data_IF_717798954703
#
_entry.id   IF_717798954703
#
_cell.length_a   1.000
_cell.length_b   1.000
_cell.length_c   1.000
_cell.angle_alpha   90.00
_cell.angle_beta   90.00
_cell.angle_gamma   90.00
#
_symmetry.space_group_name_H-M   'P 1'
#
loop_
_entity.id
_entity.type
_entity.pdbx_description
1 polymer ?
#
# COMPACT_ATOMS: atom_id res chain seq x y z
N UNK A 1 37.77 -2.65 15.30
CA UNK A 1 36.51 -3.35 14.16
C UNK A 1 37.16 -3.50 13.01
N UNK A 2 37.12 -4.74 12.67
CA UNK A 2 37.03 -5.07 10.83
C UNK A 2 36.15 -4.03 10.55
N UNK A 3 36.22 -3.39 9.47
CA UNK A 3 35.45 -2.46 8.26
C UNK A 3 33.80 -3.75 8.01
N UNK A 4 34.09 -4.85 8.03
CA UNK A 4 33.42 -5.23 7.90
C UNK A 4 32.41 -6.26 8.98
N UNK A 5 32.85 -6.43 9.67
CA UNK A 5 32.82 -6.74 11.32
C UNK A 5 31.23 -5.67 11.59
N UNK A 6 32.05 -4.44 11.53
CA UNK A 6 30.73 -3.39 11.73
C UNK A 6 29.55 -2.89 10.70
N UNK A 7 30.04 -3.34 9.43
CA UNK A 7 28.61 -3.24 8.88
C UNK A 7 27.76 -4.68 9.05
N UNK A 8 28.28 -5.59 9.29
CA UNK A 8 27.93 -7.17 9.70
C UNK A 8 26.93 -6.85 11.16
N UNK A 9 27.67 -6.20 11.79
CA UNK A 9 26.80 -5.72 13.25
C UNK A 9 25.53 -5.21 12.87
N UNK A 10 25.79 -4.02 12.49
CA UNK A 10 24.59 -2.74 11.67
C UNK A 10 23.39 -3.58 10.97
N UNK A 11 24.47 -4.48 10.24
CA UNK A 11 22.74 -5.51 9.45
C UNK A 11 22.13 -6.02 10.07
N UNK A 12 22.69 -6.78 11.10
CA UNK A 12 21.89 -7.58 11.82
C UNK A 12 20.76 -7.13 13.46
N UNK A 13 21.66 -6.02 13.34
CA UNK A 13 20.55 -5.30 14.22
C UNK A 13 19.51 -4.37 13.96
N UNK A 14 19.35 -4.00 12.11
CA UNK A 14 18.57 -3.23 11.20
C UNK A 14 17.98 -4.76 10.99
N UNK A 15 18.40 -6.10 10.90
CA UNK A 15 17.47 -7.16 10.37
C UNK A 15 16.27 -7.56 11.70
N UNK A 16 16.99 -7.20 13.22
CA UNK A 16 15.83 -7.87 14.15
C UNK A 16 15.37 -6.71 14.55
N UNK A 17 15.17 -5.19 13.82
CA UNK A 17 14.05 -4.37 13.99
C UNK A 17 13.12 -4.22 13.01
N UNK A 18 13.89 -4.97 11.46
CA UNK A 18 12.73 -4.87 10.47
C UNK A 18 11.72 -6.60 10.54
N UNK A 19 12.53 -7.40 11.70
CA UNK A 19 11.28 -8.67 12.15
C UNK A 19 10.50 -8.09 12.79
N UNK A 20 10.96 -6.57 13.92
CA UNK A 20 9.75 -6.41 14.65
C UNK A 20 9.24 -5.29 14.22
N UNK A 21 9.56 -5.12 12.91
CA UNK A 21 8.24 -3.59 12.27
C UNK A 21 7.54 -5.00 11.40
N UNK A 22 8.02 -6.05 11.31
CA UNK A 22 6.86 -7.00 10.50
C UNK A 22 6.20 -7.20 11.59
N UNK A 23 6.69 -7.52 13.31
CA UNK A 23 5.41 -7.74 13.81
C UNK A 23 4.47 -6.77 14.17
N UNK A 24 5.28 -5.51 14.14
CA UNK A 24 4.61 -4.36 14.73
C UNK A 24 3.62 -4.00 13.43
N UNK A 25 3.39 -4.59 12.14
CA UNK A 25 2.41 -3.92 11.26
C UNK A 25 1.18 -4.96 10.97
N UNK A 26 1.36 -6.03 12.35
CA UNK A 26 0.19 -6.68 12.26
C UNK A 26 -1.01 -5.61 13.52
N UNK A 27 -0.92 -4.52 14.03
CA UNK A 27 -1.77 -4.02 14.79
C UNK A 27 -2.28 -2.84 13.89
N UNK A 28 -1.71 -2.90 12.84
CA UNK A 28 -2.12 -1.61 11.75
C UNK A 28 -3.44 -2.24 10.74
N UNK A 29 -4.70 -2.72 11.45
CA UNK A 29 -5.59 -3.68 10.84
C UNK A 29 -6.31 -2.42 9.94
N UNK A 30 -6.87 -2.49 9.04
CA UNK A 30 -7.63 -1.90 8.04
C UNK A 30 -9.14 -1.66 8.68
N UNK A 31 -9.65 -0.78 8.99
CA UNK A 31 -11.13 -0.34 9.54
C UNK A 31 -10.67 -0.33 11.08
N UNK A 32 -9.98 -0.45 11.73
CA UNK A 32 -9.58 -0.93 13.39
C UNK A 32 -8.81 0.18 13.65
N UNK A 33 -9.11 0.36 14.64
CA UNK A 33 -7.96 0.32 16.22
C UNK A 33 -7.35 2.07 15.64
N UNK A 34 -7.59 2.84 15.00
CA UNK A 34 -6.84 3.71 14.08
C UNK A 34 -6.11 4.81 15.82
N UNK A 35 -7.05 5.27 16.60
CA UNK A 35 -6.47 5.50 17.43
C UNK A 35 -5.87 5.01 18.98
N UNK A 36 -5.43 3.79 18.46
CA UNK A 36 -5.19 2.73 19.71
C UNK A 36 -3.53 2.15 18.41
N UNK A 37 -3.43 2.76 17.39
CA UNK A 37 -2.23 2.35 16.80
C UNK A 37 -1.02 2.73 17.23
N UNK A 38 -0.07 1.62 17.30
CA UNK A 38 1.10 2.29 18.23
C UNK A 38 2.60 2.68 16.96
N UNK A 39 1.85 3.80 16.91
CA UNK A 39 2.38 4.78 15.80
C UNK A 39 4.07 5.77 16.62
N UNK A 40 3.68 6.06 17.55
CA UNK A 40 5.10 6.40 18.20
C UNK A 40 5.97 4.98 18.30
N UNK A 41 5.52 3.93 18.40
CA UNK A 41 6.74 2.60 18.28
C UNK A 41 7.17 2.74 17.23
N UNK A 42 6.57 2.75 16.03
CA UNK A 42 6.99 2.17 14.63
C UNK A 42 7.76 3.36 14.37
N UNK A 43 7.35 4.94 14.81
CA UNK A 43 8.33 6.11 14.54
C UNK A 43 9.74 5.66 15.12
N UNK A 44 9.58 4.97 16.28
CA UNK A 44 11.07 4.42 17.02
C UNK A 44 11.80 3.76 16.30
N UNK A 45 10.98 2.43 16.06
CA UNK A 45 12.17 1.67 15.36
C UNK A 45 11.76 2.27 14.03
N UNK A 46 11.61 2.86 12.99
CA UNK A 46 11.80 3.72 11.51
C UNK A 46 13.09 4.22 12.28
N UNK A 47 13.00 5.27 12.81
CA UNK A 47 14.11 6.38 13.26
C UNK A 47 15.25 5.63 13.31
N UNK A 48 15.00 4.59 14.40
CA UNK A 48 16.24 3.79 14.76
C UNK A 48 17.01 2.97 13.38
N UNK A 49 16.31 2.81 12.66
CA UNK A 49 16.31 1.88 11.43
C UNK A 49 17.20 3.12 10.48
N UNK A 50 16.62 4.12 10.60
CA UNK A 50 17.41 5.52 9.42
C UNK A 50 18.40 5.51 9.88
N UNK A 51 18.56 5.96 11.88
CA UNK A 51 20.36 5.86 12.15
C UNK A 51 20.94 5.26 11.85
N UNK A 52 20.96 3.50 11.83
CA UNK A 52 22.22 2.43 11.62
C UNK A 52 21.88 3.05 9.96
N UNK A 53 20.99 2.39 9.11
CA UNK A 53 21.41 3.21 7.65
C UNK A 53 22.43 4.02 7.27
N UNK A 54 22.08 5.08 8.00
CA UNK A 54 22.99 6.76 7.93
C UNK A 54 24.87 6.28 8.36
N UNK A 55 24.36 5.23 9.58
CA UNK A 55 26.28 5.44 10.17
C UNK A 55 26.26 3.74 8.99
N UNK A 56 25.79 3.51 8.59
CA UNK A 56 26.35 2.49 7.51
C UNK A 56 27.02 2.55 6.21
N UNK A 57 26.27 3.99 5.47
CA UNK A 57 26.29 4.84 4.47
C UNK A 57 27.47 5.75 4.62
N UNK A 58 27.89 6.28 6.04
CA UNK A 58 29.02 7.15 6.54
C UNK A 58 30.38 6.56 6.04
N UNK A 59 29.85 5.08 7.54
CA UNK A 59 31.63 3.84 6.83
C UNK A 59 31.87 3.84 5.57
N UNK A 60 30.62 3.41 4.90
CA UNK A 60 30.84 2.95 3.29
C UNK A 60 31.24 4.09 2.63
N UNK A 61 31.05 5.31 2.67
CA UNK A 61 31.88 6.15 1.88
C UNK A 61 33.12 6.51 2.55
N UNK A 62 33.42 6.54 3.49
CA UNK A 62 34.67 6.67 4.24
C UNK A 62 35.73 5.73 4.76
N UNK A 63 35.43 4.46 3.64
CA UNK A 63 36.22 3.16 3.94
C UNK A 63 36.74 2.56 2.83
N UNK A 64 37.50 2.33 2.27
CA UNK A 64 37.81 1.55 1.23
C UNK A 64 37.41 0.13 0.69
N UNK A 65 36.39 0.20 -0.27
CA UNK A 65 35.20 -1.05 -0.89
C UNK A 65 36.21 -2.15 -1.37
N UNK A 66 35.07 -3.64 -0.75
CA UNK A 66 35.74 -4.14 -1.72
C UNK A 66 34.70 -5.53 -1.63
N UNK A 67 34.54 -7.04 -2.69
CA UNK A 67 34.17 -7.89 -3.40
C UNK A 67 33.09 -8.18 -1.98
N UNK A 68 33.47 -8.38 -0.63
CA UNK A 68 33.28 -8.66 0.27
C UNK A 68 32.25 -7.99 0.99
N UNK A 69 32.73 -6.48 0.97
CA UNK A 69 31.29 -5.42 1.66
C UNK A 69 30.34 -5.22 0.43
N UNK A 70 30.05 -5.24 -0.92
CA UNK A 70 29.47 -5.36 -1.92
C UNK A 70 28.46 -6.25 -1.60
N UNK A 71 29.12 -7.67 -1.07
CA UNK A 71 27.84 -8.54 -1.34
C UNK A 71 27.23 -8.96 0.62
N UNK A 72 28.25 -8.41 1.48
CA UNK A 72 27.63 -7.84 2.68
C UNK A 72 26.26 -7.14 2.28
N UNK A 73 26.68 -6.07 1.74
CA UNK A 73 25.43 -4.91 1.79
C UNK A 73 23.77 -5.38 0.31
N UNK A 74 24.09 -6.49 -0.91
CA UNK A 74 23.46 -7.19 -1.22
C UNK A 74 22.62 -8.06 -0.26
N UNK A 75 23.42 -8.87 0.31
CA UNK A 75 22.80 -10.15 1.46
C UNK A 75 21.93 -9.00 2.26
N UNK A 76 22.14 -8.17 2.83
CA UNK A 76 21.69 -7.94 3.95
C UNK A 76 19.90 -6.73 3.67
N UNK A 77 20.53 -6.85 2.08
CA UNK A 77 19.39 -5.59 1.47
C UNK A 77 18.25 -6.64 0.84
N UNK A 78 18.48 -7.92 0.62
CA UNK A 78 17.69 -8.95 0.17
C UNK A 78 16.98 -9.49 1.69
N UNK A 79 17.33 -9.53 2.69
CA UNK A 79 17.40 -10.32 4.19
C UNK A 79 16.09 -9.19 4.54
N UNK A 80 16.35 -7.89 4.51
CA UNK A 80 15.22 -6.96 5.11
C UNK A 80 13.94 -7.02 3.84
N UNK A 81 14.54 -7.08 3.03
CA UNK A 81 12.89 -7.20 2.08
C UNK A 81 12.29 -8.32 2.17
N UNK A 82 12.78 -9.73 2.35
CA UNK A 82 12.60 -10.93 2.82
C UNK A 82 11.62 -10.75 4.15
N UNK A 83 12.25 -9.93 5.10
CA UNK A 83 11.94 -9.76 6.90
C UNK A 83 10.55 -9.33 6.39
N UNK A 84 10.65 -7.90 5.91
CA UNK A 84 9.64 -7.22 5.57
C UNK A 84 8.05 -7.42 4.70
N UNK A 85 8.23 -8.31 3.73
CA UNK A 85 7.36 -8.72 2.52
C UNK A 85 6.12 -9.48 3.13
N UNK A 86 6.22 -9.98 4.40
CA UNK A 86 4.78 -10.73 5.04
C UNK A 86 4.16 -9.50 5.79
N UNK A 87 4.61 -8.00 6.08
CA UNK A 87 4.01 -7.11 6.56
C UNK A 87 2.77 -6.80 6.36
N UNK A 88 2.03 -6.41 6.87
CA UNK A 88 0.45 -5.61 6.50
C UNK A 88 0.83 -3.79 6.57
N UNK A 89 -0.04 -3.55 5.34
CA UNK A 89 0.33 -1.99 5.26
C UNK A 89 -0.01 -1.09 6.55
N UNK A 90 1.49 -0.42 6.36
CA UNK A 90 1.44 0.49 8.03
C UNK A 90 1.26 1.83 7.62
N UNK A 91 -0.40 2.61 8.15
CA UNK A 91 -0.40 3.70 7.57
C UNK A 91 -1.15 3.79 6.20
N UNK A 92 -1.29 3.02 5.47
CA UNK A 92 -1.54 3.05 3.92
C UNK A 92 -2.99 2.32 3.69
N UNK A 93 -3.74 2.90 2.66
CA UNK A 93 -5.17 1.92 2.72
C UNK A 93 -5.14 2.24 0.97
N UNK A 94 -4.35 3.53 0.19
CA UNK A 94 -4.42 3.44 -1.44
C UNK A 94 -4.37 2.37 -1.98
N UNK A 95 -3.70 1.34 -1.73
CA UNK A 95 -3.48 0.07 -2.13
C UNK A 95 -4.73 -0.33 -3.09
N UNK A 96 -5.71 -0.56 -2.41
CA UNK A 96 -6.92 -0.77 -2.59
C UNK A 96 -7.47 -0.12 -4.09
N UNK A 97 -7.62 1.51 -3.69
CA UNK A 97 -7.57 2.06 -4.98
C UNK A 97 -7.14 1.69 -6.02
N UNK A 98 -5.81 1.83 -5.88
CA UNK A 98 -4.78 1.23 -7.33
C UNK A 98 -5.29 0.17 -7.84
N UNK A 99 -5.59 -0.81 -7.23
CA UNK A 99 -6.12 -2.13 -7.56
C UNK A 99 -7.74 -2.26 -8.19
N UNK A 100 -8.17 -1.70 -7.45
CA UNK A 100 -9.60 -1.34 -8.37
C UNK A 100 -9.39 -0.31 -9.82
N UNK A 101 -8.36 0.56 -9.53
CA UNK A 101 -8.75 1.46 -11.31
C UNK A 101 -7.66 0.62 -11.92
N UNK A 102 -6.63 -0.16 -11.45
CA UNK A 102 -5.92 -1.06 -12.43
C UNK A 102 -7.09 -2.27 -13.16
N UNK A 103 -7.87 -2.63 -12.01
CA UNK A 103 -8.95 -3.35 -12.65
C UNK A 103 -9.91 -2.73 -14.02
N UNK A 104 -10.46 -1.71 -13.42
CA UNK A 104 -11.01 -0.58 -14.41
C UNK A 104 -10.65 0.15 -15.84
N UNK A 105 -9.50 0.42 -15.65
CA UNK A 105 -8.28 0.17 -17.25
C UNK A 105 -8.06 -0.73 -17.70
N UNK A 106 -7.92 -2.13 -17.03
CA UNK A 106 -8.01 -3.34 -17.80
C UNK A 106 -9.70 -3.85 -18.68
N UNK A 107 -10.59 -3.11 -18.55
CA UNK A 107 -11.51 -3.52 -18.93
C UNK A 107 -11.90 -2.21 -19.93
N UNK A 108 -10.65 -0.87 -20.29
CA UNK A 108 -11.15 -0.49 -21.25
C UNK A 108 -11.94 1.08 -20.98
N UNK A 109 -12.28 0.75 -19.34
CA UNK A 109 -13.05 2.26 -18.79
C UNK A 109 -11.48 3.68 -18.39
N UNK A 110 -12.22 4.75 -18.47
CA UNK A 110 -11.16 5.47 -17.51
C UNK A 110 -11.60 5.74 -15.97
N UNK A 111 -10.34 5.31 -15.62
CA UNK A 111 -10.45 4.93 -13.88
C UNK A 111 -10.91 6.07 -13.00
N UNK A 112 -10.29 7.62 -13.56
CA UNK A 112 -10.69 8.58 -13.00
C UNK A 112 -12.01 9.34 -13.54
N UNK A 113 -13.26 8.62 -14.38
CA UNK A 113 -14.22 9.16 -14.45
C UNK A 113 -15.28 8.47 -13.36
N UNK A 114 -15.36 7.80 -13.01
CA UNK A 114 -16.61 7.67 -11.99
C UNK A 114 -15.58 6.91 -10.30
N UNK A 115 -16.06 8.06 -9.49
CA UNK A 115 -16.10 7.63 -8.26
C UNK A 115 -16.31 6.06 -7.82
N UNK A 116 -15.69 5.54 -6.39
CA UNK A 116 -16.18 4.60 -5.92
C UNK A 116 -17.74 4.97 -6.00
N UNK A 117 -18.09 5.32 -5.21
CA UNK A 117 -19.22 5.64 -4.84
C UNK A 117 -20.53 5.42 -5.69
N UNK A 118 -20.18 6.15 -6.80
CA UNK A 118 -21.16 6.05 -8.16
C UNK A 118 -21.49 4.63 -8.44
N UNK A 119 -20.27 3.82 -8.84
CA UNK A 119 -20.59 2.22 -9.09
C UNK A 119 -21.18 1.57 -7.26
N UNK A 120 -21.25 1.72 -6.93
CA UNK A 120 -21.91 1.36 -5.24
C UNK A 120 -23.07 1.73 -5.46
N UNK A 121 -23.25 2.83 -5.57
CA UNK A 121 -24.58 3.20 -6.05
C UNK A 121 -25.86 2.95 -7.18
N UNK A 122 -24.72 2.61 -8.17
CA UNK A 122 -25.45 2.59 -9.59
C UNK A 122 -27.05 1.49 -9.19
N UNK A 123 -27.33 0.99 -8.61
CA UNK A 123 -28.28 -0.24 -8.91
C UNK A 123 -29.04 0.71 -8.10
N UNK A 124 -29.13 1.23 -6.98
CA UNK A 124 -30.36 1.62 -5.97
C UNK A 124 -30.19 2.96 -6.78
N UNK A 125 -29.49 3.46 -7.05
CA UNK A 125 -29.78 4.84 -7.68
C UNK A 125 -30.68 5.03 -8.96
N UNK A 126 -30.51 4.36 -9.71
CA UNK A 126 -31.06 3.36 -11.19
C UNK A 126 -32.23 2.65 -10.78
N UNK A 127 -33.03 2.64 -9.60
CA UNK A 127 -34.16 1.79 -9.21
C UNK A 127 -34.92 2.93 -8.93
N UNK A 128 -34.53 3.35 -7.45
CA UNK A 128 -35.42 5.12 -6.54
C UNK A 128 -35.12 6.39 -7.24
N UNK A 129 -34.16 6.60 -7.96
CA UNK A 129 -34.51 8.21 -8.60
C UNK A 129 -33.95 7.68 -10.44
N UNK A 130 -34.96 6.90 -11.11
CA UNK A 130 -34.87 6.89 -12.83
C UNK A 130 -34.54 7.77 -13.13
N UNK A 131 -35.20 9.41 -12.99
CA UNK A 131 -35.62 10.23 -13.95
C UNK A 131 -33.78 10.67 -13.83
N UNK A 132 -33.85 11.13 -12.56
CA UNK A 132 -32.08 11.54 -12.12
C UNK A 132 -31.00 11.05 -12.95
N UNK A 133 -31.05 9.67 -12.78
CA UNK A 133 -30.05 8.91 -13.25
C UNK A 133 -29.77 9.08 -14.77
N UNK A 134 -31.03 9.17 -15.52
CA UNK A 134 -30.70 9.36 -16.68
C UNK A 134 -30.16 10.43 -16.92
N UNK A 135 -30.83 11.39 -16.45
CA UNK A 135 -30.28 13.04 -16.75
C UNK A 135 -28.46 13.41 -16.65
N UNK A 136 -28.28 11.99 -15.22
CA UNK A 136 -26.90 12.44 -15.11
C UNK A 136 -25.98 11.17 -15.72
N UNK A 137 -26.38 10.49 -16.51
CA UNK A 137 -25.72 9.17 -16.92
C UNK A 137 -26.33 9.24 -18.41
N UNK A 138 -25.48 9.33 -19.84
CA UNK A 138 -25.54 9.12 -20.76
C UNK A 138 -26.02 7.18 -21.24
N UNK A 139 -26.43 7.16 -22.45
CA UNK A 139 -26.38 5.48 -22.59
C UNK A 139 -25.29 4.73 -22.83
N UNK A 140 -24.13 5.21 -22.90
CA UNK A 140 -22.64 5.07 -22.66
C UNK A 140 -21.89 4.88 -21.45
N UNK A 141 -22.51 6.12 -20.53
CA UNK A 141 -22.22 5.98 -18.98
C UNK A 141 -22.74 4.56 -18.53
N UNK A 142 -24.09 4.63 -18.81
CA UNK A 142 -24.83 3.63 -18.29
C UNK A 142 -24.06 2.26 -18.34
N UNK A 143 -23.68 2.08 -19.60
CA UNK A 143 -23.14 0.57 -20.10
C UNK A 143 -21.71 0.12 -18.93
N UNK A 144 -21.01 1.36 -19.18
CA UNK A 144 -19.97 1.32 -18.27
C UNK A 144 -19.85 0.54 -17.10
N UNK A 145 -21.03 1.67 -16.17
CA UNK A 145 -21.37 1.80 -14.71
C UNK A 145 -21.90 0.37 -14.62
N UNK A 146 -22.90 -0.26 -16.03
CA UNK A 146 -22.99 -1.72 -15.32
C UNK A 146 -22.06 -2.65 -15.59
N UNK A 147 -20.81 -2.65 -15.99
CA UNK A 147 -19.72 -3.48 -16.23
C UNK A 147 -18.71 -3.32 -14.86
N UNK A 148 -18.63 -1.86 -14.23
CA UNK A 148 -18.07 -1.89 -12.93
C UNK A 148 -18.84 -2.23 -12.03
N UNK A 149 -20.04 -2.53 -11.96
CA UNK A 149 -21.03 -3.27 -10.85
C UNK A 149 -21.03 -4.45 -10.83
N UNK A 150 -20.15 -4.95 -12.19
CA UNK A 150 -20.68 -6.45 -12.37
C UNK A 150 -19.34 -6.80 -11.84
N UNK A 151 -18.08 -6.09 -12.19
CA UNK A 151 -16.66 -6.18 -11.45
C UNK A 151 -16.58 -6.17 -10.37
N UNK A 152 -17.16 -5.18 -9.12
CA UNK A 152 -17.78 -5.17 -8.24
C UNK A 152 -17.97 -6.43 -7.36
N UNK A 153 -18.99 -7.34 -8.19
CA UNK A 153 -19.64 -8.10 -7.59
C UNK A 153 -18.88 -9.88 -7.92
N UNK A 154 -17.11 -9.59 -8.93
CA UNK A 154 -17.30 -10.81 -9.77
C UNK A 154 -16.71 -11.54 -8.80
N UNK A 155 -16.05 -11.48 -7.29
CA UNK A 155 -15.39 -12.41 -6.75
C UNK A 155 -15.44 -11.30 -5.11
N UNK A 156 -15.55 -12.46 -4.00
CA UNK A 156 -14.36 -11.64 -2.91
C UNK A 156 -13.72 -11.11 -2.46
N UNK A 157 -12.82 -11.37 -3.37
CA UNK A 157 -11.64 -10.44 -3.37
C UNK A 157 -12.05 -9.00 -4.13
N UNK A 158 -12.51 -9.12 -5.25
CA UNK A 158 -12.65 -7.70 -5.92
C UNK A 158 -14.14 -6.78 -5.16
N UNK A 159 -14.60 -7.53 -4.17
CA UNK A 159 -16.18 -6.58 -3.53
C UNK A 159 -15.54 -6.31 -2.02
N UNK A 160 -14.80 -7.39 -1.18
CA UNK A 160 -13.40 -6.48 -0.62
C UNK A 160 -12.30 -5.47 -0.92
N UNK A 161 -11.63 -5.21 -1.94
CA UNK A 161 -11.22 -4.19 -2.34
C UNK A 161 -11.93 -2.85 -2.35
N UNK A 162 -12.75 -3.09 -3.36
CA UNK A 162 -14.14 -2.34 -3.32
C UNK A 162 -14.54 -1.28 -2.34
N UNK A 163 -15.07 -2.59 -1.11
CA UNK A 163 -15.37 -1.61 0.30
C UNK A 163 -14.17 -1.11 1.05
N UNK A 164 -12.77 -1.25 0.87
CA UNK A 164 -11.86 -0.99 1.53
C UNK A 164 -10.82 0.06 0.67
N UNK A 165 -11.85 1.18 -0.22
CA UNK A 165 -11.36 2.11 -0.96
C UNK A 165 -11.33 3.26 -0.15
N UNK A 166 -10.10 3.75 0.43
CA UNK A 166 -10.72 5.37 0.83
C UNK A 166 -11.32 6.11 0.19
N UNK A 167 -11.71 7.43 0.71
CA UNK A 167 -12.54 8.69 -0.20
C UNK A 167 -13.06 8.23 -1.15
N UNK A 168 -14.17 7.17 -1.15
CA UNK A 168 -14.78 6.59 -2.25
C UNK A 168 -15.69 7.53 -2.63
N UNK A 169 -15.94 8.71 -2.59
CA UNK A 169 -16.92 10.14 -2.78
C UNK A 169 -16.02 10.72 -3.80
N UNK A 170 -14.71 10.38 -4.16
CA UNK A 170 -14.32 11.46 -5.56
C UNK A 170 -13.77 10.22 -6.37
N UNK A 171 -14.06 10.97 -7.31
CA UNK A 171 -13.01 10.20 -9.01
C UNK A 171 -11.96 9.92 -9.01
N UNK A 172 -11.13 10.78 -8.40
CA UNK A 172 -9.45 10.74 -8.20
C UNK A 172 -9.22 11.62 -7.11
N UNK A 173 -8.54 10.64 -6.21
CA UNK A 173 -7.21 11.51 -5.21
C UNK A 173 -6.23 12.24 -5.46
N UNK A 174 -5.94 12.36 -6.98
CA UNK A 174 -4.79 12.49 -7.31
C UNK A 174 -5.12 14.32 -8.25
N UNK A 175 -4.33 15.28 -7.75
CA UNK A 175 -4.43 16.39 -7.90
C UNK A 175 -4.39 16.43 -9.68
#
# INVERSE_FOLDING_TARGET
>A
MSSRAYLTALGLFSLVLYLGLTFLSKEFNWGEGYSERPILEYLAVYFSLFVLYALACTHVFNSAWNQKTFWTLIVFGLLFRAAILPSQQIQEDDVYRYLWDGKVFAHGINPFKYAPDEINEYRSLKIQNPVYFHSRYNEHDQSELAVLSDLKWENATALKFMERINHPDVPTIYP
#
